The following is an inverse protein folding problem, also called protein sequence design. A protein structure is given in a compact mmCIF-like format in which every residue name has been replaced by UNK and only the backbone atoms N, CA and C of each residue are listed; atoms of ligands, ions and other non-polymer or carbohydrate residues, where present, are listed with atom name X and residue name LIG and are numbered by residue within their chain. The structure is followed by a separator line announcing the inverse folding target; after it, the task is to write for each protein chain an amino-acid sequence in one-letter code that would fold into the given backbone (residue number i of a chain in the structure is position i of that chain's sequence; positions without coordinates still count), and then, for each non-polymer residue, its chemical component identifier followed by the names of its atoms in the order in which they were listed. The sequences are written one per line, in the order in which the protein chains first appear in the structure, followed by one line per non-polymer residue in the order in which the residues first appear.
data_IF_003861917110
#
_entry.id   IF_003861917110
#
_cell.length_a   1.000
_cell.length_b   1.000
_cell.length_c   1.000
_cell.angle_alpha   90.00
_cell.angle_beta   90.00
_cell.angle_gamma   90.00
#
_symmetry.space_group_name_H-M   'P 1'
#
loop_
_entity.id
_entity.type
_entity.pdbx_description
1 polymer ?
#
# COMPACT_ATOMS: atom_id res chain seq x y z
N UNK A 1 -6.14 5.81 25.48
CA UNK A 1 -6.76 5.60 23.75
C UNK A 1 -5.84 5.59 22.85
N UNK A 2 -5.73 4.64 22.33
CA UNK A 2 -5.20 4.45 20.89
C UNK A 2 -5.78 4.86 19.91
N UNK A 3 -5.06 6.08 19.35
CA UNK A 3 -5.64 6.56 18.29
C UNK A 3 -5.45 5.49 17.03
N UNK A 4 -6.51 5.76 16.06
CA UNK A 4 -6.28 4.73 14.61
C UNK A 4 -5.90 5.75 13.68
N UNK A 5 -5.16 5.56 12.81
CA UNK A 5 -4.79 5.73 11.57
C UNK A 5 -5.30 5.24 10.26
N UNK A 6 -5.63 5.81 9.32
CA UNK A 6 -5.90 5.48 7.75
C UNK A 6 -4.69 6.58 6.99
N UNK A 7 -3.63 6.13 6.22
CA UNK A 7 -2.43 6.09 5.36
C UNK A 7 -2.76 6.07 4.09
N UNK A 8 -2.97 7.35 3.28
CA UNK A 8 -3.51 7.67 2.28
C UNK A 8 -1.88 7.24 1.28
N UNK A 9 -1.73 6.60 0.06
CA UNK A 9 0.07 6.98 -0.49
C UNK A 9 -0.44 7.07 -2.21
N UNK A 10 -0.40 8.23 -2.18
CA UNK A 10 -0.10 8.29 -3.86
C UNK A 10 0.94 8.79 -5.28
N UNK A 11 2.14 8.85 -4.22
CA UNK A 11 3.35 8.56 -5.54
C UNK A 11 3.94 7.38 -5.58
N UNK A 12 4.77 7.05 -6.75
CA UNK A 12 5.64 5.66 -6.97
C UNK A 12 6.46 5.65 -5.59
N UNK A 13 6.92 4.23 -5.57
CA UNK A 13 8.20 3.42 -4.40
C UNK A 13 9.31 4.37 -4.97
N UNK A 14 9.59 4.69 -5.78
CA UNK A 14 10.42 5.63 -6.28
C UNK A 14 10.45 6.60 -7.11
N UNK A 15 11.30 7.76 -7.24
CA UNK A 15 11.41 9.23 -7.65
C UNK A 15 10.81 10.10 -6.74
N UNK A 16 9.94 9.77 -5.73
CA UNK A 16 9.59 10.91 -4.58
C UNK A 16 10.18 10.66 -3.34
N UNK A 17 10.05 11.05 -2.66
CA UNK A 17 10.58 11.29 -0.95
C UNK A 17 9.54 11.17 -0.34
N UNK A 18 8.25 11.27 -1.04
CA UNK A 18 6.58 11.42 0.09
C UNK A 18 6.59 9.67 0.49
N UNK A 19 6.64 8.86 -0.70
CA UNK A 19 6.85 7.20 -0.22
C UNK A 19 7.23 6.83 0.73
N UNK A 20 8.97 7.37 0.81
CA UNK A 20 9.62 6.92 2.51
C UNK A 20 9.21 7.76 2.82
N UNK A 21 8.33 9.58 3.17
CA UNK A 21 8.14 9.38 4.14
C UNK A 21 6.56 8.88 4.88
N UNK A 22 5.74 8.39 4.17
CA UNK A 22 4.69 7.79 4.37
C UNK A 22 5.22 6.33 5.29
N UNK A 23 5.99 5.34 4.36
CA UNK A 23 6.78 3.95 5.60
C UNK A 23 7.27 4.84 7.01
N UNK A 24 7.95 5.83 6.97
CA UNK A 24 8.58 6.40 7.96
C UNK A 24 7.55 6.88 9.00
N UNK A 25 6.62 7.19 8.21
CA UNK A 25 5.36 7.91 9.54
C UNK A 25 4.28 6.46 10.25
N UNK A 26 4.53 5.48 9.03
CA UNK A 26 3.57 4.44 9.76
C UNK A 26 4.65 3.71 10.79
N UNK A 27 5.55 3.67 10.46
CA UNK A 27 6.99 2.94 11.35
C UNK A 27 6.88 3.27 12.80
N UNK A 28 6.56 5.00 12.92
CA UNK A 28 6.55 5.56 13.70
C UNK A 28 4.97 6.08 14.55
N UNK A 29 4.44 5.64 13.83
CA UNK A 29 2.78 5.53 14.24
C UNK A 29 2.90 3.99 15.01
N UNK A 30 3.33 3.00 14.73
CA UNK A 30 3.58 1.84 15.24
C UNK A 30 4.33 1.50 16.44
N UNK A 31 5.60 2.40 16.45
CA UNK A 31 6.45 2.60 17.67
C UNK A 31 6.22 3.44 18.42
N UNK A 32 4.52 4.25 18.69
CA UNK A 32 4.09 4.77 19.57
C UNK A 32 3.36 4.21 20.25
N UNK A 33 3.00 3.21 19.57
CA UNK A 33 1.66 2.13 20.34
C UNK A 33 0.81 2.59 19.61
N UNK A 34 0.21 3.23 18.50
CA UNK A 34 -0.45 3.77 18.05
C UNK A 34 -1.43 2.66 17.16
N UNK A 35 -2.35 2.50 16.34
CA UNK A 35 -3.22 1.34 15.42
C UNK A 35 -3.12 2.16 14.11
N UNK A 36 -2.84 1.11 13.09
CA UNK A 36 -3.29 1.52 11.78
C UNK A 36 -4.56 1.04 11.51
N UNK A 37 -5.44 1.22 10.94
CA UNK A 37 -6.49 0.29 10.35
C UNK A 37 -6.51 0.09 8.92
N UNK A 38 -5.52 0.66 8.31
CA UNK A 38 -5.16 -0.04 6.89
C UNK A 38 -4.59 1.30 6.27
N UNK A 39 -3.27 0.35 4.72
CA UNK A 39 -2.65 1.91 4.41
C UNK A 39 -3.33 1.47 2.91
N UNK A 40 -3.65 2.76 2.25
CA UNK A 40 -4.17 2.64 1.25
C UNK A 40 -3.49 3.31 -0.08
N UNK A 41 -3.01 2.74 -1.22
CA UNK A 41 -2.21 3.25 -2.46
C UNK A 41 -3.41 3.36 -3.38
N UNK A 42 -3.11 4.75 -3.37
CA UNK A 42 -3.71 5.19 -4.82
C UNK A 42 -2.98 6.18 -5.75
N UNK A 43 -3.74 6.57 -7.17
CA UNK A 43 -2.66 6.94 -8.38
C UNK A 43 -1.48 5.80 -8.48
N UNK A 44 -0.30 6.50 -8.68
CA UNK A 44 0.85 6.21 -8.56
C UNK A 44 1.37 5.37 -7.70
N UNK A 45 0.75 5.09 -6.44
CA UNK A 45 0.88 4.77 -4.94
C UNK A 45 0.59 3.67 -4.90
N UNK A 46 -0.12 2.63 -5.89
CA UNK A 46 -0.11 1.59 -6.32
C UNK A 46 0.79 1.04 -7.23
N UNK A 47 2.05 1.38 -7.24
CA UNK A 47 3.48 0.54 -8.20
C UNK A 47 3.71 0.19 -7.07
N UNK A 48 3.73 0.92 -5.38
CA UNK A 48 4.65 -0.09 -4.39
C UNK A 48 3.82 -1.37 -4.87
N UNK A 49 3.16 -2.07 -5.10
CA UNK A 49 2.12 -2.93 -4.92
C UNK A 49 2.87 -4.23 -6.18
N UNK A 50 3.74 -3.38 -7.24
CA UNK A 50 4.24 -4.35 -8.27
C UNK A 50 5.41 -5.63 -7.35
N UNK A 51 5.36 -6.66 -7.93
CA UNK A 51 6.02 -7.88 -7.09
C UNK A 51 7.34 -8.07 -8.26
N UNK A 52 7.10 -7.08 -9.32
CA UNK A 52 9.12 -7.28 -10.07
C UNK A 52 10.05 -6.03 -9.39
N UNK A 53 9.12 -5.19 -8.79
CA UNK A 53 10.43 -3.83 -8.01
C UNK A 53 11.58 -4.83 -7.69
N UNK A 54 12.50 -4.50 -8.58
CA UNK A 54 13.89 -4.96 -8.39
C UNK A 54 14.73 -3.62 -8.34
N UNK A 55 14.73 -3.04 -7.06
CA UNK A 55 15.83 -1.86 -6.57
C UNK A 55 17.46 -2.57 -6.28
N UNK A 56 18.38 -1.50 -6.90
CA UNK A 56 19.43 -1.71 -6.37
C UNK A 56 19.85 -2.22 -5.40
N UNK A 57 20.80 -3.07 -4.73
CA UNK A 57 21.06 -3.81 -3.56
C UNK A 57 21.48 -2.98 -2.15
N UNK A 58 21.64 -1.28 -2.78
CA UNK A 58 22.35 0.06 -1.71
C UNK A 58 21.15 0.75 -2.02
N UNK A 59 19.88 0.49 -2.29
CA UNK A 59 18.97 1.03 -2.23
C UNK A 59 17.81 0.67 -1.24
N UNK A 60 16.62 1.13 -0.92
CA UNK A 60 15.89 1.03 0.06
C UNK A 60 14.48 0.03 -0.43
N UNK A 61 14.58 -1.25 -0.44
CA UNK A 61 13.36 -1.70 -1.28
C UNK A 61 11.96 -1.44 0.04
N UNK A 62 11.11 -0.47 -0.74
CA UNK A 62 10.02 0.03 -0.18
C UNK A 62 8.74 -1.05 0.13
N UNK A 63 8.55 -1.31 -1.01
CA UNK A 63 7.47 -2.80 -0.97
C UNK A 63 7.84 -3.95 -0.04
N UNK A 64 9.17 -4.08 -0.11
CA UNK A 64 9.36 -5.23 0.89
C UNK A 64 9.28 -4.63 2.49
N UNK A 65 9.74 -3.41 2.90
CA UNK A 65 9.07 -2.61 4.14
C UNK A 65 8.05 -2.83 4.10
N UNK A 66 7.21 -2.69 3.23
CA UNK A 66 5.91 -2.10 3.85
C UNK A 66 5.19 -3.75 3.81
N UNK A 67 5.46 -4.98 3.23
CA UNK A 67 5.42 -6.09 3.65
C UNK A 67 5.96 -6.87 4.73
N UNK A 68 6.98 -6.24 5.45
CA UNK A 68 7.13 -6.26 6.65
C UNK A 68 6.40 -5.86 7.79
N UNK A 69 6.54 -4.30 7.63
CA UNK A 69 5.71 -3.45 8.53
C UNK A 69 4.18 -4.21 8.65
N UNK A 70 3.41 -4.57 7.70
CA UNK A 70 2.44 -5.44 7.48
C UNK A 70 2.42 -6.45 8.55
N UNK A 71 3.39 -7.14 8.32
CA UNK A 71 3.38 -8.69 8.84
C UNK A 71 4.02 -8.36 10.29
N UNK A 72 4.19 -7.30 11.05
CA UNK A 72 4.55 -6.83 12.17
C UNK A 72 3.49 -6.78 13.06
N UNK A 73 3.01 -5.91 12.35
CA UNK A 73 1.69 -4.76 12.98
C UNK A 73 0.54 -5.69 12.72
N UNK A 74 0.27 -5.60 12.07
CA UNK A 74 -1.28 -7.01 10.94
C UNK A 74 -2.50 -5.60 10.79
N UNK A 75 -2.01 -5.00 9.77
CA UNK A 75 -2.65 -4.00 9.10
C UNK A 75 -2.62 -4.08 7.69
N UNK A 76 -4.02 -3.97 6.88
CA UNK A 76 -4.12 -4.31 5.83
C UNK A 76 -3.04 -3.36 4.10
N UNK A 77 -2.72 -4.12 3.48
CA UNK A 77 -2.28 -3.11 2.11
C UNK A 77 -2.71 -3.43 1.19
N UNK A 78 -3.42 -1.74 0.83
CA UNK A 78 -5.03 -2.30 -0.14
C UNK A 78 -4.54 -1.20 -1.46
N UNK A 79 -4.83 -1.80 -2.40
CA UNK A 79 -4.38 -1.13 -3.53
C UNK A 79 -5.93 -0.89 -4.50
N UNK A 80 -5.55 0.31 -4.95
CA UNK A 80 -7.06 0.80 -5.79
C UNK A 80 -6.62 -0.02 -7.02
N UNK A 81 -7.88 -0.47 -7.39
CA UNK A 81 -8.02 -1.56 -8.50
C UNK A 81 -8.02 -0.81 -9.66
N UNK A 82 -8.99 -0.28 -9.92
CA UNK A 82 -8.96 0.81 -11.05
C UNK A 82 -7.60 1.33 -11.22
N UNK A 83 -6.63 1.75 -9.87
CA UNK A 83 -5.46 2.77 -10.64
C UNK A 83 -4.39 1.76 -10.55
N UNK A 84 -4.67 0.47 -10.14
CA UNK A 84 -3.28 -0.60 -10.12
C UNK A 84 -3.19 -1.26 -11.58
N UNK A 85 -4.63 -2.04 -12.17
CA UNK A 85 -4.75 -1.97 -13.91
C UNK A 85 -3.71 -0.93 -14.85
N UNK A 86 -4.65 0.17 -14.64
CA UNK A 86 -3.95 0.90 -15.83
C UNK A 86 -2.42 1.31 -15.37
N UNK A 87 -1.73 0.58 -14.29
CA UNK A 87 -0.61 0.76 -13.84
C UNK A 87 0.00 -0.73 -14.37
N UNK A 88 -0.28 -1.64 -14.61
CA UNK A 88 0.21 -2.75 -14.94
C UNK A 88 0.19 -3.79 -13.52
N UNK A 89 -0.30 -3.27 -12.49
CA UNK A 89 -0.14 -3.94 -11.08
C UNK A 89 -1.67 -5.00 -10.93
N UNK A 90 -1.37 -6.00 -11.85
CA UNK A 90 -2.18 -7.03 -11.77
C UNK A 90 -2.75 -7.94 -10.90
N UNK A 91 -3.65 -8.40 -10.11
CA UNK A 91 -3.92 -9.63 -9.52
C UNK A 91 -4.30 -10.77 -10.07
N UNK A 92 -4.45 -12.00 -8.84
CA UNK A 92 -4.35 -13.28 -9.80
C UNK A 92 -5.83 -13.43 -10.32
N UNK A 93 -6.33 -12.95 -9.60
CA UNK A 93 -8.18 -12.50 -10.07
C UNK A 93 -8.39 -11.52 -11.34
N UNK A 94 -7.52 -10.69 -11.17
CA UNK A 94 -8.00 -9.57 -12.43
C UNK A 94 -6.74 -10.29 -13.78
N UNK A 95 -6.09 -10.82 -13.25
CA UNK A 95 -5.16 -12.01 -14.74
C UNK A 95 -6.28 -12.56 -15.63
N UNK A 96 -7.51 -13.71 -14.60
CA UNK A 96 -8.34 -14.84 -14.70
C UNK A 96 -9.67 -14.02 -15.37
N UNK A 97 -9.45 -12.95 -14.81
CA UNK A 97 -10.52 -11.83 -15.61
C UNK A 97 -10.54 -11.40 -16.82
N UNK A 98 -9.38 -10.77 -17.37
CA UNK A 98 -8.58 -10.49 -17.92
C UNK A 98 -7.93 -11.17 -19.18
N UNK A 99 -7.97 -11.97 -19.00
CA UNK A 99 -7.55 -13.37 -19.16
C UNK A 99 -5.75 -12.97 -19.96
N UNK A 100 -5.31 -12.43 -18.73
CA UNK A 100 -3.50 -11.71 -19.04
C UNK A 100 -2.44 -13.03 -19.08
N UNK A 101 -1.69 -12.77 -19.12
CA UNK A 101 -0.66 -14.35 -19.05
C UNK A 101 -0.29 -14.30 -17.83
N UNK A 102 0.19 -13.13 -16.95
CA UNK A 102 0.64 -13.35 -15.81
C UNK A 102 0.18 -12.24 -14.71
N UNK A 103 0.50 -12.16 -13.50
CA UNK A 103 -0.01 -11.45 -12.55
C UNK A 103 1.40 -11.05 -11.67
N UNK A 104 1.32 -10.13 -11.05
CA UNK A 104 2.62 -8.86 -10.44
C UNK A 104 2.19 -8.60 -9.14
N UNK A 105 0.97 -8.73 -8.80
CA UNK A 105 1.13 -7.86 -7.24
C UNK A 105 1.48 -8.83 -6.07
N UNK A 106 2.08 -8.00 -5.68
CA UNK A 106 3.43 -8.22 -4.31
C UNK A 106 2.24 -9.21 -3.25
N UNK A 107 3.02 -10.01 -3.00
CA UNK A 107 2.05 -10.86 -1.16
C UNK A 107 2.06 -9.65 -0.21
N UNK A 108 0.63 -10.00 0.29
CA UNK A 108 0.29 -8.98 1.31
C UNK A 108 -0.61 -7.72 0.58
N UNK A 109 -0.15 -7.31 -0.34
CA UNK A 109 -1.29 -6.83 -0.86
C UNK A 109 -2.35 -7.08 -1.63
N UNK A 110 -3.46 -5.86 -1.69
CA UNK A 110 -5.00 -6.58 -1.63
C UNK A 110 -5.38 -5.71 -2.98
N UNK A 111 -5.84 -5.74 -4.15
CA UNK A 111 -6.56 -5.19 -5.01
C UNK A 111 -8.29 -5.10 -4.42
N UNK A 112 -8.79 -3.75 -3.80
CA UNK A 112 -9.70 -3.41 -3.63
C UNK A 112 -10.27 -1.98 -4.68
N UNK A 113 -11.85 -2.07 -4.14
CA UNK A 113 -12.90 -0.71 -4.76
C UNK A 113 -12.16 0.35 -3.74
N UNK A 114 -12.84 1.46 -4.17
CA UNK A 114 -13.23 2.99 -3.75
C UNK A 114 -13.69 3.03 -2.25
N UNK A 115 -14.66 2.07 -2.32
CA UNK A 115 -15.36 2.15 -1.00
C UNK A 115 -14.91 1.40 0.09
N UNK A 116 -13.77 0.39 -0.09
CA UNK A 116 -12.75 -0.12 1.43
C UNK A 116 -12.18 1.21 1.83
N UNK A 117 -11.67 2.50 1.03
CA UNK A 117 -11.45 3.55 1.51
C UNK A 117 -11.99 4.41 2.26
N UNK A 118 -13.44 4.79 1.59
CA UNK A 118 -14.41 5.23 2.33
C UNK A 118 -14.92 5.07 3.82
N UNK A 119 -14.89 3.43 3.80
CA UNK A 119 -15.60 2.76 4.85
C UNK A 119 -13.95 3.07 6.35
N UNK A 120 -12.90 2.75 5.45
CA UNK A 120 -11.96 3.21 6.63
C UNK A 120 -11.57 4.48 7.14
N UNK A 121 -11.87 5.19 6.56
CA UNK A 121 -11.89 6.56 6.51
C UNK A 121 -13.05 7.25 7.43
N UNK A 122 -14.22 6.59 7.43
CA UNK A 122 -15.28 6.65 8.38
C UNK A 122 -14.97 5.96 9.99
N UNK A 123 -13.94 5.01 10.09
CA UNK A 123 -13.67 4.33 10.94
C UNK A 123 -12.40 4.98 11.80
N UNK A 124 -11.81 5.33 10.91
CA UNK A 124 -10.34 6.04 11.67
C UNK A 124 -10.55 7.30 12.51
N UNK A 125 -9.51 7.63 13.43
CA UNK A 125 -9.54 8.77 14.33
C UNK A 125 -9.07 9.83 13.22
N UNK A 126 -7.96 9.68 12.19
CA UNK A 126 -7.17 10.31 11.60
C UNK A 126 -6.76 9.49 9.99
N UNK A 127 -7.04 10.75 8.97
CA UNK A 127 -6.63 10.39 7.82
C UNK A 127 -5.38 11.05 7.77
N UNK A 128 -4.27 10.28 6.83
CA UNK A 128 -3.08 11.12 6.58
C UNK A 128 -2.60 10.90 4.89
N UNK A 129 -2.15 11.60 4.34
CA UNK A 129 -2.18 11.73 2.84
C UNK A 129 -0.38 12.10 2.61
N UNK A 130 -0.07 11.08 1.59
CA UNK A 130 1.71 11.34 1.36
C UNK A 130 1.81 10.93 -0.12
#
# INVERSE_FOLDING_TARGET
MSTSFVIVVYHAPYGHESAYHALRFAETVIAMGQCIEQVFFYQDGTLHANALNLPPSDEINLQQRWQSLQQQAGFPLHCCISAAIKRGVISSEDQQDCALPSHNLAAGFTNVGLPALMEAMTQAEQVVEF
#
